data_IF_752717571962
#
_entry.id   IF_752717571962
#
_cell.length_a   1.000
_cell.length_b   1.000
_cell.length_c   1.000
_cell.angle_alpha   90.00
_cell.angle_beta   90.00
_cell.angle_gamma   90.00
#
_symmetry.space_group_name_H-M   'P 1'
#
loop_
_entity.id
_entity.type
_entity.pdbx_description
1 polymer ?
#
# COMPACT_ATOMS: atom_id res chain seq x y z
N UNK A 1 21.76 -20.39 33.38
CA UNK A 1 21.46 -18.77 33.29
C UNK A 1 20.68 -19.13 31.50
N UNK A 2 19.88 -18.22 31.52
CA UNK A 2 19.39 -18.20 30.18
C UNK A 2 19.05 -17.12 29.62
N UNK A 3 20.39 -16.70 28.36
CA UNK A 3 19.98 -15.87 27.36
C UNK A 3 19.25 -15.85 26.39
N UNK A 4 18.37 -14.22 26.02
CA UNK A 4 17.05 -14.47 25.07
C UNK A 4 17.42 -12.86 24.50
N UNK A 5 17.62 -13.20 23.63
CA UNK A 5 17.80 -12.30 22.49
C UNK A 5 16.64 -11.89 21.64
N UNK A 6 15.15 -10.81 21.76
CA UNK A 6 14.38 -10.75 20.59
C UNK A 6 14.81 -9.71 19.63
N UNK A 7 14.49 -10.38 18.51
CA UNK A 7 14.93 -9.35 17.19
C UNK A 7 12.84 -9.82 16.67
N UNK A 8 12.24 -8.66 16.18
CA UNK A 8 10.79 -7.93 15.74
C UNK A 8 11.13 -8.25 14.39
N UNK A 9 10.17 -8.60 13.62
CA UNK A 9 10.34 -8.41 12.05
C UNK A 9 9.08 -8.31 11.08
N UNK A 10 8.69 -7.16 11.20
CA UNK A 10 7.31 -7.92 10.14
C UNK A 10 7.14 -7.79 8.37
N UNK A 11 8.49 -8.40 8.46
CA UNK A 11 8.67 -8.80 7.02
C UNK A 11 8.10 -10.60 6.93
N UNK A 12 7.65 -11.14 7.69
CA UNK A 12 7.12 -12.30 7.61
C UNK A 12 5.69 -12.77 6.43
N UNK A 13 5.61 -12.02 5.95
CA UNK A 13 4.30 -12.03 4.97
C UNK A 13 4.26 -11.68 3.60
N UNK A 14 4.21 -12.44 2.37
CA UNK A 14 4.15 -12.39 1.59
C UNK A 14 3.78 -10.76 0.67
N UNK A 15 4.65 -9.92 0.62
CA UNK A 15 3.37 -8.75 -0.41
C UNK A 15 3.60 -8.63 -2.22
N UNK A 16 2.44 -8.43 -2.25
CA UNK A 16 1.90 -8.78 -3.86
C UNK A 16 2.55 -7.45 -4.27
N UNK A 17 3.64 -6.86 -5.37
CA UNK A 17 4.24 -6.17 -5.91
C UNK A 17 2.91 -5.32 -6.88
N UNK A 18 2.76 -4.02 -6.88
CA UNK A 18 1.83 -3.36 -7.60
C UNK A 18 2.50 -3.21 -9.01
N UNK A 19 1.34 -3.74 -9.96
CA UNK A 19 1.63 -4.00 -11.35
C UNK A 19 1.15 -2.46 -11.50
N UNK A 20 2.45 -2.25 -12.87
CA UNK A 20 2.28 -0.60 -13.31
C UNK A 20 1.50 -0.36 -13.71
N UNK A 21 0.33 -0.97 -14.28
CA UNK A 21 -1.11 -0.50 -14.55
C UNK A 21 -2.11 0.00 -13.58
N UNK A 22 -1.89 -0.40 -12.06
CA UNK A 22 -2.84 -0.19 -11.62
C UNK A 22 -1.86 1.40 -10.76
N UNK A 23 -0.38 1.52 -10.83
CA UNK A 23 0.28 2.88 -10.53
C UNK A 23 -0.55 3.93 -11.41
N UNK A 24 -0.44 3.39 -12.82
CA UNK A 24 -0.58 4.73 -13.69
C UNK A 24 -2.29 4.68 -13.53
N UNK A 25 -2.83 4.21 -13.39
CA UNK A 25 -4.91 3.96 -13.19
C UNK A 25 -4.93 5.24 -11.99
N UNK A 26 -3.86 4.87 -10.63
CA UNK A 26 -3.95 5.70 -9.41
C UNK A 26 -3.55 7.21 -9.87
N UNK A 27 -2.65 6.97 -11.00
CA UNK A 27 -1.88 8.33 -10.95
C UNK A 27 -2.69 9.72 -11.75
N UNK A 28 -3.47 8.63 -12.55
CA UNK A 28 -4.66 9.20 -13.66
C UNK A 28 -5.92 9.53 -12.84
N UNK A 29 -6.40 9.15 -12.17
CA UNK A 29 -7.43 9.02 -11.06
C UNK A 29 -7.65 10.30 -9.77
N UNK A 30 -6.05 10.13 -9.45
CA UNK A 30 -5.27 11.58 -8.48
C UNK A 30 -5.71 12.24 -9.33
N UNK A 31 -4.36 12.99 -10.18
CA UNK A 31 -4.74 13.86 -11.01
C UNK A 31 -5.94 14.50 -11.63
N UNK A 32 -6.59 13.49 -12.11
CA UNK A 32 -8.19 14.41 -11.79
C UNK A 32 -8.84 14.72 -10.77
N UNK A 33 -9.02 14.13 -9.77
CA UNK A 33 -9.91 14.17 -8.81
C UNK A 33 -9.24 15.50 -7.74
N UNK A 34 -7.63 15.46 -7.71
CA UNK A 34 -7.09 16.18 -6.78
C UNK A 34 -7.22 17.66 -7.37
N UNK A 35 -6.14 17.23 -8.90
CA UNK A 35 -5.61 18.61 -9.14
C UNK A 35 -6.57 19.31 -10.44
N UNK A 36 -7.33 18.14 -10.97
CA UNK A 36 -8.73 19.04 -12.40
C UNK A 36 -9.71 19.01 -11.53
N UNK A 37 -10.33 18.91 -10.01
CA UNK A 37 -11.14 18.72 -9.27
C UNK A 37 -12.32 18.32 -10.14
N UNK A 38 -12.58 16.59 -10.56
CA UNK A 38 -12.93 16.26 -11.65
C UNK A 38 -13.85 15.48 -10.36
N UNK A 39 -15.08 15.27 -10.20
CA UNK A 39 -15.96 14.40 -9.15
C UNK A 39 -15.69 12.75 -10.16
N UNK A 40 -15.74 11.74 -9.16
CA UNK A 40 -15.33 10.70 -9.43
C UNK A 40 -16.13 9.77 -10.62
N UNK A 41 -17.66 10.26 -10.33
CA UNK A 41 -18.48 9.86 -11.45
C UNK A 41 -18.29 9.91 -13.33
N UNK A 42 -17.28 11.19 -13.50
CA UNK A 42 -17.31 11.85 -14.59
C UNK A 42 -15.90 11.47 -14.92
N UNK A 43 -15.17 11.40 -14.05
CA UNK A 43 -13.70 10.27 -14.19
C UNK A 43 -13.96 8.97 -15.07
N UNK A 44 -15.09 8.49 -14.25
CA UNK A 44 -14.91 6.69 -14.89
C UNK A 44 -16.20 6.64 -16.21
N UNK A 45 -16.74 8.25 -16.48
CA UNK A 45 -17.49 8.31 -17.69
C UNK A 45 -15.96 8.88 -19.07
N UNK A 46 -14.76 9.56 -18.49
CA UNK A 46 -14.20 9.82 -19.32
C UNK A 46 -13.25 8.58 -19.44
N UNK A 47 -13.14 7.60 -18.73
CA UNK A 47 -11.95 6.56 -18.92
C UNK A 47 -12.77 5.51 -19.27
N UNK A 48 -14.22 5.35 -19.51
CA UNK A 48 -14.97 4.66 -20.63
C UNK A 48 -15.00 4.93 -21.77
N UNK A 49 -14.96 6.34 -22.07
CA UNK A 49 -15.18 6.77 -23.37
C UNK A 49 -13.97 7.00 -24.17
N UNK A 50 -12.71 6.53 -23.84
CA UNK A 50 -11.41 6.84 -23.49
C UNK A 50 -11.01 5.29 -23.78
N UNK A 51 -11.91 4.39 -23.67
CA UNK A 51 -11.25 2.61 -23.98
C UNK A 51 -10.79 2.25 -22.91
N UNK A 52 -10.30 2.73 -21.61
CA UNK A 52 -9.54 2.37 -20.47
C UNK A 52 -10.15 2.00 -19.56
N UNK A 53 -10.03 0.26 -19.67
CA UNK A 53 -10.90 -0.49 -18.60
C UNK A 53 -9.82 -0.38 -17.45
N UNK A 54 -10.74 -1.05 -16.57
CA UNK A 54 -10.24 -1.46 -15.13
C UNK A 54 -8.78 -2.40 -15.13
N UNK A 55 -8.64 -2.66 -13.99
CA UNK A 55 -7.21 -3.68 -13.90
C UNK A 55 -7.63 -5.20 -14.20
N UNK A 56 -8.84 -5.16 -13.71
CA UNK A 56 -10.04 -6.51 -13.97
C UNK A 56 -10.56 -6.89 -15.78
N UNK A 57 -9.58 -5.37 -16.50
CA UNK A 57 -10.57 -5.50 -18.02
C UNK A 57 -12.12 -5.15 -18.02
N UNK A 58 -12.76 -4.54 -17.44
CA UNK A 58 -14.25 -4.38 -16.77
C UNK A 58 -14.70 -2.98 -17.05
N UNK A 59 -15.75 -2.60 -17.74
CA UNK A 59 -15.89 -0.64 -17.42
C UNK A 59 -15.92 -0.23 -16.36
N UNK A 60 -15.29 0.99 -16.04
CA UNK A 60 -16.15 1.70 -15.00
C UNK A 60 -17.35 1.72 -14.36
N UNK A 61 -17.67 1.74 -13.10
CA UNK A 61 -18.74 1.87 -12.45
C UNK A 61 -19.62 3.33 -12.80
N UNK A 62 -20.67 3.15 -13.46
CA UNK A 62 -21.89 4.60 -13.53
C UNK A 62 -21.67 5.53 -12.32
N UNK A 63 -21.87 5.01 -11.22
CA UNK A 63 -21.43 5.37 -9.62
C UNK A 63 -20.42 6.08 -9.39
N UNK A 64 -19.79 6.02 -9.84
CA UNK A 64 -18.04 6.38 -9.88
C UNK A 64 -17.05 5.85 -8.65
N UNK A 65 -17.71 5.13 -7.57
CA UNK A 65 -17.58 4.01 -6.95
C UNK A 65 -15.94 3.11 -7.38
N UNK A 66 -15.58 2.90 -8.53
CA UNK A 66 -14.43 1.99 -9.04
C UNK A 66 -13.34 3.03 -8.95
N UNK A 67 -13.33 4.24 -9.31
CA UNK A 67 -12.21 5.13 -9.37
C UNK A 67 -11.99 5.38 -7.73
N UNK A 68 -12.58 5.50 -7.01
CA UNK A 68 -12.90 6.12 -5.59
C UNK A 68 -12.27 5.07 -5.27
N UNK A 69 -12.34 3.46 -5.29
CA UNK A 69 -12.15 2.73 -4.50
C UNK A 69 -10.15 2.48 -4.57
N UNK A 70 -10.01 2.89 -5.98
CA UNK A 70 -8.76 2.78 -6.35
C UNK A 70 -7.64 3.59 -5.70
N UNK A 71 -8.02 5.12 -5.45
CA UNK A 71 -7.99 5.81 -4.35
C UNK A 71 -7.39 5.41 -3.22
N UNK A 72 -8.67 5.10 -2.39
CA UNK A 72 -8.98 4.38 -1.35
C UNK A 72 -7.87 2.95 -0.79
N UNK A 73 -7.78 2.41 -1.87
CA UNK A 73 -7.33 0.72 -1.92
C UNK A 73 -5.37 0.89 -1.81
N UNK A 74 -4.92 2.62 -3.01
CA UNK A 74 -3.70 2.84 -2.71
C UNK A 74 -2.74 3.51 -1.35
N UNK A 75 -3.87 4.28 -0.69
CA UNK A 75 -3.61 4.74 0.47
C UNK A 75 -3.70 3.75 1.43
N UNK A 76 -4.30 2.80 2.05
CA UNK A 76 -4.87 1.79 2.71
C UNK A 76 -2.87 0.86 2.45
N UNK A 77 -2.17 0.66 1.14
CA UNK A 77 -1.41 0.14 0.94
C UNK A 77 -0.02 0.94 1.48
N UNK A 78 -0.12 2.37 0.93
CA UNK A 78 0.87 3.53 1.44
C UNK A 78 0.99 3.43 2.93
N UNK A 79 -0.15 3.13 3.84
CA UNK A 79 -0.39 3.38 5.05
C UNK A 79 0.48 1.60 6.10
N UNK A 80 0.16 0.65 5.31
CA UNK A 80 0.65 -0.84 5.48
C UNK A 80 2.34 -0.55 5.56
N UNK A 81 2.45 -0.21 4.26
CA UNK A 81 3.90 -0.07 3.94
C UNK A 81 4.75 0.78 5.04
N UNK A 82 4.21 1.92 5.29
CA UNK A 82 4.51 2.94 6.37
C UNK A 82 4.66 2.29 8.07
N UNK A 83 3.77 2.09 8.30
CA UNK A 83 3.27 1.85 9.04
C UNK A 83 3.32 0.17 10.22
N UNK A 84 3.23 -0.65 9.18
CA UNK A 84 3.47 -2.52 9.67
C UNK A 84 4.87 -2.54 9.21
N UNK A 85 5.34 -2.64 7.94
CA UNK A 85 6.61 -3.34 7.17
C UNK A 85 7.33 -2.49 7.96
N UNK A 86 7.56 -1.03 7.58
CA UNK A 86 8.92 0.32 7.94
C UNK A 86 8.78 -0.17 9.41
N UNK A 87 7.74 -0.75 10.24
CA UNK A 87 8.27 -0.47 11.50
C UNK A 87 9.13 -1.05 11.91
N UNK A 88 10.14 -0.09 12.35
CA UNK A 88 11.54 -0.50 13.40
C UNK A 88 11.16 -0.77 14.64
N UNK A 89 11.38 -2.39 15.62
CA UNK A 89 11.53 -2.65 16.57
C UNK A 89 12.64 -2.18 17.03
N UNK A 90 12.97 -1.71 18.56
CA UNK A 90 14.32 -1.72 19.08
C UNK A 90 14.55 -3.37 19.55
N UNK A 91 16.13 -3.57 19.57
CA UNK A 91 16.47 -4.86 19.97
C UNK A 91 17.06 -4.66 21.14
N UNK A 92 16.03 -5.97 22.11
CA UNK A 92 15.92 -6.04 23.44
C UNK A 92 17.28 -6.64 23.57
N UNK A 93 17.74 -6.88 24.52
CA UNK A 93 19.00 -7.67 24.74
C UNK A 93 18.37 -8.26 26.56
N UNK A 94 18.29 -9.26 27.14
CA UNK A 94 17.83 -9.35 28.52
C UNK A 94 19.50 -9.57 29.45
N UNK A 95 19.11 -9.33 30.34
CA UNK A 95 20.49 -9.36 31.68
C UNK A 95 21.63 -10.53 30.97
N UNK A 96 22.59 -9.82 31.02
CA UNK A 96 23.91 -11.24 30.51
C UNK A 96 25.10 -10.71 31.45
N UNK A 97 25.46 -11.85 31.57
CA UNK A 97 27.02 -12.09 32.51
C UNK A 97 28.40 -12.69 31.68
N UNK A 98 29.26 -11.75 31.46
CA UNK A 98 30.03 -11.68 30.94
C UNK A 98 31.14 -12.16 31.88
N UNK A 99 31.77 -13.53 32.13
CA UNK A 99 32.71 -14.63 32.85
C UNK A 99 33.74 -14.54 31.92
N UNK A 100 34.95 -13.92 32.42
CA UNK A 100 36.09 -14.57 31.79
C UNK A 100 37.02 -15.45 32.52
N UNK A 101 37.44 -16.42 31.72
CA UNK A 101 38.35 -18.05 32.48
C UNK A 101 39.66 -17.51 32.18
N UNK A 102 40.74 -17.59 33.25
CA UNK A 102 41.94 -17.30 33.21
C UNK A 102 42.68 -18.43 32.72
#
# INVERSE_FOLDING_TARGET
MKFVARVETNNLLYQKEISQRHILLYRIIKHFNEELNIGHRTICSILNKHGIRTHHGKKWSKSGSSSYSVIKRMNEREDRIKNVRKKKFGIQVSDFEIVFSN
#
